data_IF_339172041750
#
_entry.id   IF_339172041750
#
_cell.length_a   1.000
_cell.length_b   1.000
_cell.length_c   1.000
_cell.angle_alpha   90.00
_cell.angle_beta   90.00
_cell.angle_gamma   90.00
#
_symmetry.space_group_name_H-M   'P 1'
#
loop_
_entity.id
_entity.type
_entity.pdbx_description
1 polymer ?
#
# COMPACT_ATOMS: atom_id res chain seq x y z
N UNK A 1 33.85 -32.95 -28.51
CA UNK A 1 35.08 -32.83 -28.68
C UNK A 1 36.18 -32.13 -27.61
N UNK A 2 35.73 -31.74 -26.72
CA UNK A 2 36.85 -31.04 -25.18
C UNK A 2 36.78 -32.99 -24.37
N UNK A 3 36.17 -33.34 -23.92
CA UNK A 3 36.26 -34.85 -23.39
C UNK A 3 37.06 -36.12 -23.72
N UNK A 4 37.45 -35.65 -25.38
CA UNK A 4 38.54 -36.27 -26.31
C UNK A 4 40.09 -36.08 -26.28
N UNK A 5 40.55 -35.07 -25.46
CA UNK A 5 41.43 -34.54 -25.18
C UNK A 5 42.05 -34.42 -24.38
N UNK A 6 41.25 -35.36 -22.73
CA UNK A 6 41.82 -35.45 -21.29
C UNK A 6 42.09 -36.85 -21.43
N UNK A 7 41.17 -37.76 -22.32
CA UNK A 7 41.50 -38.80 -22.15
C UNK A 7 42.64 -39.18 -23.10
N UNK A 8 43.59 -39.02 -24.20
CA UNK A 8 44.26 -38.60 -24.84
C UNK A 8 45.53 -38.49 -24.32
N UNK A 9 45.60 -37.33 -23.29
CA UNK A 9 46.42 -36.76 -22.84
C UNK A 9 47.06 -37.76 -21.24
N UNK A 10 45.97 -38.45 -20.78
CA UNK A 10 46.16 -39.43 -20.00
C UNK A 10 46.72 -40.41 -20.18
N UNK A 11 46.22 -41.39 -21.72
CA UNK A 11 46.38 -42.14 -22.27
C UNK A 11 48.44 -42.20 -22.76
N UNK A 12 48.74 -41.06 -23.36
CA UNK A 12 49.96 -40.46 -23.26
C UNK A 12 51.28 -40.65 -22.59
N UNK A 13 50.71 -40.44 -21.20
CA UNK A 13 51.64 -40.81 -19.81
C UNK A 13 51.64 -41.21 -19.14
N UNK A 14 50.92 -42.36 -19.56
CA UNK A 14 50.51 -44.07 -19.39
C UNK A 14 51.34 -44.89 -20.20
N UNK A 15 51.32 -43.88 -21.25
CA UNK A 15 52.55 -45.02 -22.27
C UNK A 15 53.86 -44.39 -22.52
N UNK A 16 54.14 -43.49 -22.01
CA UNK A 16 55.91 -42.99 -21.72
C UNK A 16 56.45 -43.66 -20.62
N UNK A 17 55.98 -44.68 -19.93
CA UNK A 17 56.40 -45.14 -18.70
C UNK A 17 56.51 -46.82 -18.85
N UNK A 18 55.94 -47.14 -20.51
CA UNK A 18 56.13 -48.72 -20.59
C UNK A 18 57.23 -48.66 -21.41
N UNK A 19 58.02 -47.73 -22.23
CA UNK A 19 58.79 -48.03 -23.41
C UNK A 19 60.41 -46.90 -22.70
N UNK A 20 61.06 -47.27 -22.23
CA UNK A 20 62.32 -46.63 -22.14
C UNK A 20 63.50 -48.06 -21.62
N UNK A 21 63.98 -48.10 -22.64
CA UNK A 21 65.33 -49.12 -22.15
C UNK A 21 66.23 -48.79 -21.42
N UNK A 22 66.54 -49.44 -21.13
CA UNK A 22 67.82 -49.69 -20.07
C UNK A 22 69.21 -48.55 -20.20
N UNK A 23 69.38 -47.88 -19.59
CA UNK A 23 70.99 -47.72 -19.42
C UNK A 23 70.93 -47.08 -17.57
N UNK A 24 71.32 -47.44 -16.79
CA UNK A 24 72.48 -46.80 -15.40
C UNK A 24 72.02 -45.53 -15.44
N UNK A 25 70.97 -45.76 -14.03
CA UNK A 25 71.43 -44.70 -12.89
C UNK A 25 70.62 -45.08 -11.47
N UNK A 26 71.06 -45.84 -10.83
CA UNK A 26 70.07 -46.20 -9.84
C UNK A 26 70.22 -44.88 -8.73
N UNK A 27 69.71 -44.35 -9.05
CA UNK A 27 69.16 -43.30 -7.73
C UNK A 27 68.39 -44.04 -6.99
N UNK A 28 68.23 -44.22 -5.76
CA UNK A 28 67.34 -44.20 -4.91
C UNK A 28 66.62 -43.59 -4.18
N UNK A 29 65.30 -43.94 -5.13
CA UNK A 29 63.87 -42.92 -4.52
C UNK A 29 64.24 -43.13 -3.15
N UNK A 30 64.06 -42.26 -2.26
CA UNK A 30 63.76 -42.42 -0.82
C UNK A 30 62.47 -42.87 -0.57
N UNK A 31 62.43 -43.89 0.31
CA UNK A 31 60.79 -43.83 0.91
C UNK A 31 60.24 -42.40 1.49
N UNK A 32 60.90 -41.32 1.52
CA UNK A 32 60.53 -40.37 1.55
C UNK A 32 59.69 -39.20 -0.03
N UNK A 33 60.62 -39.41 -0.80
CA UNK A 33 59.91 -39.07 -2.32
C UNK A 33 58.62 -39.47 -2.53
N UNK A 34 58.62 -40.80 -2.10
CA UNK A 34 57.65 -42.07 -2.72
C UNK A 34 56.34 -41.24 -1.58
N UNK A 35 56.40 -41.05 -0.31
CA UNK A 35 55.34 -40.20 0.53
C UNK A 35 55.18 -39.08 0.35
N UNK A 36 55.86 -38.06 -0.14
CA UNK A 36 55.28 -36.97 -1.05
C UNK A 36 54.70 -37.10 -2.10
N UNK A 37 54.79 -37.99 -2.98
CA UNK A 37 54.47 -37.85 -4.24
C UNK A 37 52.87 -38.58 -4.34
N UNK A 38 52.47 -39.23 -3.07
CA UNK A 38 51.33 -39.82 -2.45
C UNK A 38 50.35 -39.24 -1.69
N UNK A 39 51.24 -37.55 -1.16
CA UNK A 39 50.44 -36.79 -0.18
C UNK A 39 50.05 -35.76 -1.14
N UNK A 40 50.99 -35.54 -2.63
CA UNK A 40 50.88 -34.84 -3.49
C UNK A 40 49.75 -35.31 -4.56
N UNK A 41 49.13 -36.58 -4.83
CA UNK A 41 48.46 -37.51 -5.37
C UNK A 41 46.85 -36.73 -4.51
N UNK A 42 47.29 -37.82 -3.09
CA UNK A 42 45.83 -37.12 -2.50
C UNK A 42 45.52 -35.62 -2.35
N UNK A 43 46.53 -34.88 -2.27
CA UNK A 43 45.76 -33.64 -2.56
C UNK A 43 44.92 -33.21 -3.91
N UNK A 44 45.97 -33.75 -4.77
CA UNK A 44 45.53 -33.22 -6.57
C UNK A 44 44.09 -34.05 -6.18
N UNK A 45 43.80 -35.69 -5.58
CA UNK A 45 42.63 -36.23 -5.96
C UNK A 45 41.46 -35.20 -4.94
N UNK A 46 41.59 -34.69 -3.79
CA UNK A 46 40.69 -33.70 -3.26
C UNK A 46 40.94 -32.30 -3.70
N UNK A 47 41.71 -31.71 -4.88
CA UNK A 47 41.52 -30.87 -5.16
C UNK A 47 40.65 -31.00 -6.44
N UNK A 48 40.66 -32.25 -7.13
CA UNK A 48 39.54 -32.59 -8.29
C UNK A 48 38.57 -32.97 -7.60
N UNK A 49 37.71 -33.54 -6.53
CA UNK A 49 36.39 -33.54 -6.00
C UNK A 49 35.81 -32.68 -5.67
N UNK A 50 36.59 -31.16 -4.96
CA UNK A 50 36.55 -30.03 -4.62
C UNK A 50 36.11 -29.34 -5.93
N UNK A 51 36.77 -29.71 -6.87
CA UNK A 51 36.59 -28.97 -8.48
C UNK A 51 34.95 -29.77 -9.40
N UNK A 52 35.15 -30.82 -9.30
CA UNK A 52 33.69 -31.40 -9.54
C UNK A 52 32.62 -31.33 -9.47
N UNK A 53 32.64 -30.85 -7.78
CA UNK A 53 31.22 -30.98 -6.92
C UNK A 53 31.25 -29.42 -6.82
N UNK A 54 31.91 -28.42 -7.08
CA UNK A 54 32.13 -26.77 -7.80
C UNK A 54 31.09 -26.67 -9.01
N UNK A 55 31.86 -27.90 -9.93
CA UNK A 55 31.17 -27.86 -11.79
C UNK A 55 29.59 -28.27 -11.87
N UNK A 56 29.40 -29.21 -10.71
CA UNK A 56 28.06 -29.67 -10.46
C UNK A 56 27.21 -28.94 -9.84
N UNK A 57 27.66 -28.28 -8.91
CA UNK A 57 26.87 -26.95 -8.34
C UNK A 57 26.53 -25.82 -9.22
N UNK A 58 27.22 -24.98 -10.44
CA UNK A 58 27.52 -24.06 -11.49
C UNK A 58 26.54 -24.80 -12.38
N UNK A 59 26.63 -26.03 -12.75
CA UNK A 59 25.94 -26.65 -13.50
C UNK A 59 24.13 -26.15 -13.25
N UNK A 60 24.14 -26.76 -12.28
CA UNK A 60 22.43 -26.85 -11.12
C UNK A 60 22.29 -24.89 -11.37
N UNK A 61 23.26 -24.61 -10.92
CA UNK A 61 22.68 -23.02 -10.78
C UNK A 61 22.45 -22.34 -12.41
N UNK A 62 23.51 -22.73 -13.46
CA UNK A 62 23.25 -22.69 -14.77
C UNK A 62 21.54 -23.19 -15.12
N UNK A 63 21.46 -24.15 -14.89
CA UNK A 63 20.20 -24.23 -15.02
C UNK A 63 18.90 -24.01 -14.15
N UNK A 64 19.50 -23.47 -13.37
CA UNK A 64 18.26 -22.80 -12.33
C UNK A 64 17.88 -21.11 -13.45
N UNK A 65 18.97 -20.88 -13.76
CA UNK A 65 19.20 -19.68 -14.25
C UNK A 65 18.64 -19.39 -15.78
N UNK A 66 18.83 -20.53 -16.21
CA UNK A 66 18.05 -20.51 -17.77
C UNK A 66 16.62 -20.43 -17.63
N UNK A 67 15.87 -21.49 -16.44
CA UNK A 67 14.62 -21.90 -16.05
C UNK A 67 14.25 -20.73 -15.56
N UNK A 68 14.66 -19.71 -15.00
CA UNK A 68 14.53 -18.43 -14.67
C UNK A 68 14.12 -17.37 -15.50
N UNK A 69 15.32 -17.27 -16.67
CA UNK A 69 15.61 -16.43 -18.27
C UNK A 69 14.44 -17.07 -19.02
N UNK A 70 14.16 -18.19 -19.56
CA UNK A 70 12.32 -18.86 -20.37
C UNK A 70 11.52 -18.20 -19.54
N UNK A 71 10.90 -18.66 -17.79
CA UNK A 71 9.88 -17.77 -17.41
C UNK A 71 9.93 -16.23 -17.47
N UNK A 72 10.96 -15.69 -17.71
CA UNK A 72 11.15 -14.19 -17.52
C UNK A 72 10.47 -13.85 -18.83
N UNK A 73 10.89 -14.49 -19.88
CA UNK A 73 10.80 -14.10 -21.21
C UNK A 73 9.28 -14.69 -21.85
N UNK A 74 8.88 -15.64 -21.06
CA UNK A 74 7.54 -15.91 -21.41
C UNK A 74 6.59 -14.74 -20.39
N UNK A 75 6.57 -14.29 -19.22
CA UNK A 75 6.04 -13.67 -18.92
C UNK A 75 6.31 -11.89 -19.52
N UNK A 76 7.52 -12.02 -19.83
CA UNK A 76 7.66 -10.43 -20.95
C UNK A 76 6.64 -10.61 -22.09
N UNK A 77 6.84 -11.95 -22.70
CA UNK A 77 6.12 -12.07 -24.31
C UNK A 77 4.27 -12.24 -23.69
N UNK A 78 4.24 -12.93 -22.61
CA UNK A 78 2.16 -12.59 -22.35
C UNK A 78 2.19 -10.79 -21.95
N UNK A 79 2.40 -10.55 -21.60
CA UNK A 79 2.70 -8.69 -20.75
C UNK A 79 2.84 -8.30 -22.54
N UNK A 80 4.00 -8.39 -23.23
CA UNK A 80 3.64 -7.56 -24.52
C UNK A 80 2.43 -7.56 -25.08
N UNK A 81 2.28 -9.02 -25.66
CA UNK A 81 0.41 -9.23 -25.97
C UNK A 81 -0.32 -8.73 -25.11
N UNK A 82 -0.50 -8.60 -24.18
CA UNK A 82 -1.21 -8.04 -23.16
C UNK A 82 -1.40 -6.53 -23.18
N UNK A 83 -0.50 -6.08 -23.86
CA UNK A 83 -0.07 -4.68 -23.99
C UNK A 83 -0.80 -3.99 -25.54
N UNK A 84 -0.48 -4.75 -26.43
CA UNK A 84 -0.68 -5.08 -27.67
C UNK A 84 -2.25 -4.71 -27.50
N UNK A 85 -2.72 -6.12 -27.13
CA UNK A 85 -4.11 -5.98 -26.97
C UNK A 85 -4.95 -4.74 -26.24
N UNK A 86 -4.82 -4.08 -25.24
CA UNK A 86 -4.71 -2.95 -24.61
C UNK A 86 -4.77 -1.94 -25.31
N UNK A 87 -3.57 -1.74 -25.90
CA UNK A 87 -2.96 -0.98 -27.05
C UNK A 87 -4.56 -1.20 -29.07
N UNK A 88 -4.35 -2.00 -29.11
CA UNK A 88 -6.20 -2.43 -29.72
C UNK A 88 -7.22 -2.03 -29.51
N UNK A 89 -7.74 -2.13 -28.29
CA UNK A 89 -9.08 -1.23 -27.56
C UNK A 89 -8.80 0.05 -27.57
N UNK A 90 -7.66 -0.01 -26.82
CA UNK A 90 -7.49 2.36 -27.14
C UNK A 90 -7.48 2.43 -28.10
N UNK A 91 -7.22 2.42 -28.75
CA UNK A 91 -7.48 2.53 -30.51
C UNK A 91 -8.35 2.46 -30.98
N UNK A 92 -9.53 0.95 -31.05
CA UNK A 92 -10.91 1.26 -31.03
C UNK A 92 -11.86 2.12 -30.23
N UNK A 93 -11.32 2.30 -29.08
CA UNK A 93 -12.13 3.15 -28.27
C UNK A 93 -11.84 4.57 -28.78
N UNK A 94 -10.44 4.85 -29.02
CA UNK A 94 -10.39 5.97 -29.86
C UNK A 94 -11.17 6.51 -31.01
N UNK A 95 -10.53 5.53 -32.25
CA UNK A 95 -11.51 5.07 -33.42
C UNK A 95 -13.21 5.72 -32.78
N UNK A 96 -13.81 5.28 -32.26
CA UNK A 96 -15.25 5.55 -31.87
C UNK A 96 -15.60 6.42 -31.20
N UNK A 97 -14.58 7.10 -30.35
CA UNK A 97 -14.39 8.47 -29.56
C UNK A 97 -14.85 9.82 -31.01
N UNK A 98 -13.44 9.37 -31.73
CA UNK A 98 -13.37 10.06 -32.86
C UNK A 98 -14.56 10.24 -34.08
N UNK A 99 -15.26 9.07 -33.66
CA UNK A 99 -16.57 8.72 -34.78
C UNK A 99 -17.89 9.32 -34.43
N UNK A 100 -18.05 9.87 -32.74
CA UNK A 100 -18.72 10.75 -32.12
C UNK A 100 -18.26 12.37 -32.61
N UNK A 101 -18.85 12.66 -33.78
CA UNK A 101 -17.97 13.64 -34.13
C UNK A 101 -18.95 14.51 -33.48
N UNK A 102 -18.29 16.32 -32.82
CA UNK A 102 -19.16 17.57 -32.80
C UNK A 102 -18.20 18.32 -31.28
N UNK A 103 -18.25 19.12 -31.59
CA UNK A 103 -18.30 20.37 -30.52
C UNK A 103 -18.55 19.47 -29.20
N UNK A 104 -19.39 18.76 -29.18
CA UNK A 104 -20.01 18.50 -27.77
C UNK A 104 -19.42 17.17 -27.49
N UNK A 105 -18.40 16.23 -27.25
CA UNK A 105 -17.50 16.26 -26.59
C UNK A 105 -16.83 16.55 -25.28
N UNK A 106 -16.27 17.63 -25.52
CA UNK A 106 -15.28 18.70 -25.28
C UNK A 106 -16.11 19.49 -23.79
N UNK A 107 -17.84 19.26 -24.19
CA UNK A 107 -18.33 19.64 -22.96
C UNK A 107 -19.04 18.72 -22.08
N UNK A 108 -18.36 17.47 -22.47
CA UNK A 108 -18.74 16.01 -21.51
C UNK A 108 -17.81 15.68 -21.18
N UNK A 109 -16.50 15.93 -21.18
CA UNK A 109 -15.45 15.41 -21.01
C UNK A 109 -14.32 16.46 -19.99
N UNK A 110 -14.13 16.35 -18.68
CA UNK A 110 -13.46 17.53 -18.11
C UNK A 110 -12.49 16.74 -17.39
N UNK A 111 -11.42 17.58 -17.54
CA UNK A 111 -10.28 17.14 -17.03
C UNK A 111 -9.80 17.83 -15.83
N UNK A 112 -9.47 17.14 -14.89
CA UNK A 112 -9.32 17.87 -13.20
C UNK A 112 -7.49 17.39 -12.73
N UNK A 113 -7.16 17.69 -12.00
CA UNK A 113 -6.03 17.12 -11.54
C UNK A 113 -5.34 18.17 -10.19
N UNK A 114 -4.24 17.75 -9.76
CA UNK A 114 -3.52 18.35 -8.20
C UNK A 114 -2.03 18.05 -9.10
N UNK A 115 -1.66 18.91 -7.90
CA UNK A 115 -0.31 18.89 -8.18
C UNK A 115 0.44 19.14 -6.59
N UNK A 116 0.75 18.33 -5.59
CA UNK A 116 1.50 18.28 -4.22
C UNK A 116 2.83 18.49 -4.37
N UNK A 117 3.52 19.12 -3.40
CA UNK A 117 5.06 19.59 -2.95
C UNK A 117 4.98 19.45 -1.29
N UNK A 118 5.40 18.39 -1.14
CA UNK A 118 5.57 18.29 0.54
C UNK A 118 6.93 17.87 0.89
N UNK A 119 6.79 18.69 2.17
CA UNK A 119 8.42 18.35 3.00
C UNK A 119 8.07 17.98 4.73
N UNK A 120 8.61 16.77 5.09
CA UNK A 120 7.43 16.40 6.16
C UNK A 120 9.56 16.15 6.63
N UNK A 121 9.03 16.23 8.34
CA UNK A 121 10.19 16.07 9.37
C UNK A 121 9.32 14.91 10.36
N UNK A 122 10.21 14.11 10.75
CA UNK A 122 9.31 12.90 11.73
C UNK A 122 10.40 12.21 12.81
N UNK A 123 9.94 12.77 13.71
CA UNK A 123 10.35 12.55 15.08
C UNK A 123 9.94 11.06 15.59
N UNK A 124 10.49 9.90 16.22
CA UNK A 124 10.05 8.96 16.86
C UNK A 124 10.44 8.32 17.77
N UNK A 125 10.48 7.49 18.82
CA UNK A 125 11.07 6.76 19.19
C UNK A 125 11.09 5.37 18.84
N UNK A 126 11.59 4.33 19.03
CA UNK A 126 11.99 2.96 19.11
C UNK A 126 12.17 1.69 20.45
N UNK A 127 11.88 1.02 20.24
CA UNK A 127 12.32 -0.40 21.64
C UNK A 127 13.54 -0.71 20.78
N UNK A 128 14.54 -0.68 21.49
CA UNK A 128 16.13 -1.49 21.52
C UNK A 128 15.85 -2.16 22.79
N UNK A 129 16.53 -3.74 22.13
CA UNK A 129 16.63 -4.68 23.01
C UNK A 129 18.44 -4.66 23.84
N UNK A 130 18.18 -4.10 25.22
CA UNK A 130 19.04 -4.02 25.76
C UNK A 130 19.73 -5.45 26.87
N UNK A 131 20.20 -6.38 26.19
CA UNK A 131 20.79 -7.56 26.64
C UNK A 131 18.57 -8.67 27.18
N UNK A 132 18.29 -8.84 28.46
CA UNK A 132 16.94 -9.39 28.97
C UNK A 132 16.13 -7.84 28.85
N UNK A 133 16.48 -7.05 28.83
CA UNK A 133 15.83 -5.56 29.34
C UNK A 133 15.52 -4.81 27.61
N UNK A 134 14.02 -4.34 27.58
CA UNK A 134 13.96 -3.33 26.64
C UNK A 134 14.10 -2.25 27.31
N UNK A 135 14.57 -1.19 26.61
CA UNK A 135 14.33 0.29 26.68
C UNK A 135 13.93 1.22 25.25
N UNK A 136 13.02 2.48 25.56
CA UNK A 136 13.00 3.18 24.56
C UNK A 136 13.70 3.70 24.68
N UNK A 137 14.43 4.43 23.16
CA UNK A 137 15.36 5.49 23.06
C UNK A 137 14.87 6.23 21.65
N UNK A 138 15.26 6.99 21.32
CA UNK A 138 14.99 7.93 20.18
C UNK A 138 15.28 7.41 19.13
N UNK A 139 14.78 7.41 17.57
CA UNK A 139 15.09 6.97 16.81
C UNK A 139 15.85 8.18 15.67
N UNK A 140 16.61 7.75 14.62
CA UNK A 140 17.19 9.16 13.92
C UNK A 140 15.81 9.60 13.54
N UNK A 141 16.02 11.06 13.48
CA UNK A 141 15.33 12.11 12.47
C UNK A 141 15.02 11.63 11.00
N UNK A 142 13.86 11.70 10.47
CA UNK A 142 13.61 11.78 9.19
C UNK A 142 13.04 12.85 8.10
N UNK A 143 14.18 13.34 7.67
CA UNK A 143 13.51 14.50 6.67
C UNK A 143 13.02 14.12 5.90
N UNK A 144 12.09 14.64 4.56
CA UNK A 144 12.01 13.94 3.59
C UNK A 144 11.26 14.97 2.70
N UNK A 145 10.84 14.55 1.36
CA UNK A 145 10.85 15.75 0.61
C UNK A 145 10.18 14.65 -0.63
N UNK A 146 8.13 15.09 -0.76
CA UNK A 146 8.12 14.14 -1.80
C UNK A 146 7.01 15.05 -2.29
N UNK A 147 6.69 14.28 -3.66
CA UNK A 147 5.49 14.93 -4.71
C UNK A 147 4.56 14.09 -4.86
N UNK A 148 2.77 14.95 -5.34
CA UNK A 148 2.42 14.06 -5.74
C UNK A 148 1.75 14.62 -6.94
N UNK A 149 1.30 13.86 -8.27
CA UNK A 149 0.80 14.55 -9.43
C UNK A 149 -0.44 13.56 -9.88
N UNK A 150 -1.42 14.06 -9.81
CA UNK A 150 -2.89 13.26 -10.27
C UNK A 150 -3.59 14.10 -11.37
N UNK A 151 -3.91 13.39 -12.25
CA UNK A 151 -4.60 13.63 -13.44
C UNK A 151 -5.91 12.75 -13.94
N UNK A 152 -6.89 13.22 -13.62
CA UNK A 152 -8.15 12.66 -13.90
C UNK A 152 -9.15 13.22 -15.02
N UNK A 153 -10.24 12.36 -15.33
CA UNK A 153 -10.77 13.07 -16.41
C UNK A 153 -12.22 12.27 -16.03
N UNK A 154 -13.36 13.04 -16.05
CA UNK A 154 -14.91 13.02 -15.83
C UNK A 154 -15.66 13.27 -16.61
N UNK A 155 -16.33 12.06 -17.62
CA UNK A 155 -16.77 11.57 -19.07
C UNK A 155 -18.58 12.24 -18.18
N UNK A 156 -18.98 12.65 -18.52
CA UNK A 156 -20.55 12.51 -18.98
C UNK A 156 -21.07 12.09 -20.12
N UNK A 157 -21.45 10.32 -19.81
CA UNK A 157 -21.92 10.05 -20.69
C UNK A 157 -23.41 9.92 -21.38
N UNK A 158 -24.28 10.05 -20.37
CA UNK A 158 -25.43 10.43 -20.42
C UNK A 158 -26.17 11.45 -19.25
N UNK A 159 -27.39 11.83 -19.29
CA UNK A 159 -27.82 12.87 -18.15
C UNK A 159 -27.52 11.79 -17.16
N UNK A 160 -27.83 10.67 -16.95
CA UNK A 160 -27.49 9.99 -15.51
C UNK A 160 -26.19 8.99 -15.28
N UNK A 161 -25.49 8.92 -16.52
CA UNK A 161 -24.69 8.22 -16.09
C UNK A 161 -23.27 8.67 -16.32
N UNK A 162 -22.64 8.63 -15.81
CA UNK A 162 -20.55 9.28 -15.49
C UNK A 162 -19.47 8.36 -15.21
N UNK A 163 -18.87 8.14 -15.73
CA UNK A 163 -17.56 7.74 -15.75
C UNK A 163 -16.17 8.31 -15.09
N UNK A 164 -15.53 8.12 -14.31
CA UNK A 164 -14.35 8.73 -14.05
C UNK A 164 -13.10 8.26 -13.49
N UNK A 165 -12.00 8.73 -14.25
CA UNK A 165 -10.63 7.82 -14.25
C UNK A 165 -9.96 9.02 -13.27
N UNK A 166 -8.85 8.55 -12.51
CA UNK A 166 -7.75 8.99 -12.22
C UNK A 166 -6.79 8.68 -12.25
N UNK A 167 -5.74 9.26 -12.73
CA UNK A 167 -4.05 8.72 -12.87
C UNK A 167 -3.28 9.16 -11.78
N UNK A 168 -2.92 8.99 -10.48
CA UNK A 168 -2.04 9.18 -9.37
C UNK A 168 -0.37 8.15 -9.52
N UNK A 169 0.38 9.52 -8.89
CA UNK A 169 1.94 9.07 -9.03
C UNK A 169 1.64 8.06 -7.70
N UNK A 170 2.77 7.08 -7.36
CA UNK A 170 2.11 5.97 -6.12
C UNK A 170 2.85 5.13 -6.28
N UNK A 171 3.10 4.50 -5.35
CA UNK A 171 3.29 2.87 -5.70
C UNK A 171 2.58 2.31 -4.89
N UNK A 172 1.90 0.27 -4.70
CA UNK A 172 1.50 -0.22 -4.49
C UNK A 172 0.46 0.11 -3.22
N UNK A 173 1.44 0.76 -2.22
CA UNK A 173 0.79 1.20 -0.84
C UNK A 173 -0.59 2.20 -1.30
N UNK A 174 -1.91 1.62 -0.86
CA UNK A 174 -3.12 2.27 -1.39
C UNK A 174 -3.19 3.53 -0.44
N UNK A 175 -2.81 3.60 0.37
CA UNK A 175 -2.82 4.66 1.71
C UNK A 175 -2.32 6.13 1.01
N UNK A 176 -1.12 5.99 -0.03
CA UNK A 176 -0.39 7.43 -0.42
C UNK A 176 0.04 7.51 -1.89
N UNK A 177 -0.62 8.75 -2.28
CA UNK A 177 -0.09 8.85 -3.70
C UNK A 177 1.37 9.53 -3.76
N UNK A 178 2.06 9.81 -3.02
CA UNK A 178 3.28 10.92 -2.91
C UNK A 178 3.82 9.82 -2.90
N UNK A 179 5.51 10.67 -3.58
CA UNK A 179 6.71 9.58 -3.93
C UNK A 179 7.72 10.42 -3.17
N UNK A 180 8.60 9.90 -2.67
CA UNK A 180 9.61 10.22 -2.05
C UNK A 180 10.98 11.00 -3.49
N UNK A 181 11.37 12.29 -2.89
CA UNK A 181 12.72 12.33 -3.84
C UNK A 181 13.92 12.00 -3.14
N UNK A 182 15.16 12.29 -4.10
CA UNK A 182 15.96 11.80 -3.18
C UNK A 182 16.66 10.26 -3.88
N UNK A 183 15.80 9.59 -5.08
CA UNK A 183 16.29 8.22 -5.56
C UNK A 183 17.12 8.24 -6.81
N UNK A 184 17.83 9.31 -6.85
CA UNK A 184 19.25 9.51 -7.18
C UNK A 184 18.44 10.00 -8.79
N UNK A 185 17.55 10.83 -9.17
CA UNK A 185 16.83 11.04 -10.43
C UNK A 185 15.84 9.77 -10.88
N UNK A 186 15.45 8.57 -10.08
CA UNK A 186 15.09 7.78 -11.00
C UNK A 186 13.41 8.01 -11.11
N UNK A 187 12.78 7.43 -11.94
CA UNK A 187 11.57 7.58 -12.74
C UNK A 187 10.82 7.54 -11.06
N UNK A 188 9.28 8.06 -11.53
CA UNK A 188 8.33 7.62 -10.31
C UNK A 188 7.39 6.63 -10.80
N UNK A 189 6.58 6.41 -10.20
CA UNK A 189 5.46 4.84 -10.55
C UNK A 189 3.81 6.34 -10.97
N UNK A 190 3.59 5.49 -11.79
CA UNK A 190 1.92 6.22 -12.05
C UNK A 190 1.21 5.36 -12.46
N UNK A 191 0.08 5.09 -11.17
CA UNK A 191 -0.88 4.13 -11.77
C UNK A 191 -2.48 4.53 -11.16
N UNK A 192 -3.46 3.70 -11.94
CA UNK A 192 -4.89 3.81 -12.01
C UNK A 192 -5.69 4.04 -10.45
N UNK A 193 -5.49 5.47 -9.77
CA UNK A 193 -6.23 5.76 -8.35
C UNK A 193 -7.30 5.24 -8.04
N UNK A 194 -8.28 5.87 -9.84
CA UNK A 194 -9.70 5.81 -9.63
C UNK A 194 -10.12 5.53 -10.95
N UNK A 195 -11.55 4.31 -11.03
CA UNK A 195 -12.15 3.92 -12.11
C UNK A 195 -13.41 3.23 -11.61
N UNK A 196 -14.24 4.52 -12.31
CA UNK A 196 -15.73 3.81 -11.70
C UNK A 196 -16.61 4.17 -12.55
N UNK A 197 -18.09 4.02 -12.49
CA UNK A 197 -19.20 4.42 -13.48
C UNK A 197 -20.52 5.04 -12.33
N UNK A 198 -20.79 6.08 -12.19
CA UNK A 198 -21.83 6.65 -11.41
C UNK A 198 -23.25 6.25 -12.50
N UNK A 199 -24.05 5.60 -11.98
CA UNK A 199 -25.25 5.93 -12.71
C UNK A 199 -26.66 6.29 -11.50
N UNK A 200 -26.96 7.18 -11.56
CA UNK A 200 -28.19 8.31 -10.77
C UNK A 200 -29.40 7.40 -11.89
N UNK A 201 -29.86 6.40 -11.40
CA UNK A 201 -30.81 5.75 -11.20
C UNK A 201 -31.96 6.11 -11.12
N UNK A 202 -32.18 6.97 -10.08
CA UNK A 202 -33.83 8.11 -9.51
C UNK A 202 -33.01 8.98 -9.02
N UNK A 203 -34.22 9.84 -8.54
CA UNK A 203 -34.06 11.33 -8.31
C UNK A 203 -33.70 10.77 -6.55
N UNK A 204 -32.16 11.44 -5.98
CA UNK A 204 -31.35 11.11 -4.80
C UNK A 204 -31.08 9.74 -4.60
N UNK A 205 -30.77 9.18 -5.16
CA UNK A 205 -30.08 7.43 -5.49
C UNK A 205 -29.33 7.29 -6.87
N UNK A 206 -28.34 6.77 -6.39
CA UNK A 206 -27.27 6.39 -7.39
C UNK A 206 -27.28 5.25 -7.10
N UNK A 207 -26.14 4.50 -8.16
CA UNK A 207 -24.66 2.62 -7.75
C UNK A 207 -24.04 3.54 -8.54
N UNK A 208 -22.55 3.13 -7.81
CA UNK A 208 -21.34 3.46 -8.17
C UNK A 208 -20.41 1.84 -8.44
N UNK A 209 -19.66 2.19 -9.55
CA UNK A 209 -19.06 0.69 -9.99
C UNK A 209 -17.81 0.96 -10.31
N UNK A 210 -16.82 0.04 -9.49
CA UNK A 210 -15.27 0.36 -9.92
C UNK A 210 -14.51 0.45 -8.79
N UNK A 211 -13.41 1.13 -9.21
CA UNK A 211 -11.98 1.54 -7.94
C UNK A 211 -12.65 3.21 -7.53
N UNK A 212 -13.23 3.26 -6.34
CA UNK A 212 -14.07 4.72 -5.96
C UNK A 212 -13.83 5.11 -4.80
N UNK A 213 -14.19 6.26 -4.37
CA UNK A 213 -13.76 6.88 -2.57
C UNK A 213 -14.78 6.47 -1.75
N UNK A 214 -14.52 6.36 -1.07
CA UNK A 214 -15.20 5.80 0.38
C UNK A 214 -16.45 6.29 -0.17
N UNK A 215 -17.73 5.91 -0.35
CA UNK A 215 -19.20 5.67 -0.55
C UNK A 215 -20.07 6.20 0.51
N UNK A 216 -19.30 6.49 1.38
CA UNK A 216 -19.89 6.50 2.83
C UNK A 216 -19.33 8.07 3.20
N UNK A 217 -20.53 9.13 3.58
CA UNK A 217 -20.11 10.27 4.50
C UNK A 217 -19.37 10.24 5.64
N UNK A 218 -17.93 10.38 6.18
CA UNK A 218 -17.64 10.75 7.22
C UNK A 218 -16.97 12.16 7.64
N UNK A 219 -17.19 12.45 9.25
CA UNK A 219 -17.06 13.78 9.78
C UNK A 219 -15.98 14.47 9.76
N UNK A 220 -16.02 15.44 9.41
CA UNK A 220 -15.22 16.54 9.26
C UNK A 220 -13.32 16.35 8.50
N UNK A 221 -12.58 16.24 9.74
CA UNK A 221 -11.12 15.73 9.27
C UNK A 221 -10.99 14.70 10.01
N UNK A 222 -11.98 13.51 10.47
CA UNK A 222 -11.73 12.32 10.91
C UNK A 222 -10.96 11.88 10.21
N UNK A 223 -9.71 11.44 11.11
CA UNK A 223 -8.94 9.93 10.26
C UNK A 223 -8.92 8.31 10.73
N UNK A 224 -9.98 8.17 10.84
CA UNK A 224 -10.66 6.60 10.95
C UNK A 224 -10.45 5.99 9.72
N UNK A 225 -10.46 6.85 8.11
CA UNK A 225 -10.46 6.46 6.96
C UNK A 225 -9.43 6.94 6.27
N UNK A 226 -8.36 6.71 4.95
CA UNK A 226 -7.48 7.14 4.63
C UNK A 226 -7.99 7.84 3.46
N UNK A 227 -8.10 8.96 3.34
CA UNK A 227 -8.24 9.41 1.94
C UNK A 227 -7.70 9.14 0.58
N UNK A 228 -6.73 9.17 0.94
CA UNK A 228 -5.98 8.17 -0.87
C UNK A 228 -6.20 6.53 -1.03
N UNK A 229 -6.96 6.44 -0.05
CA UNK A 229 -7.35 5.11 0.14
C UNK A 229 -8.95 4.88 -1.61
N UNK A 230 -8.80 3.94 -1.93
CA UNK A 230 -9.80 4.11 -3.10
C UNK A 230 -9.89 2.64 -3.39
N UNK A 231 -11.84 2.09 -2.83
CA UNK A 231 -12.11 0.62 -2.64
C UNK A 231 -12.47 0.36 -4.08
N UNK A 232 -12.33 -0.85 -4.42
CA UNK A 232 -12.73 -1.77 -4.95
C UNK A 232 -13.96 -2.18 -5.15
N UNK A 233 -14.97 -1.95 -5.37
CA UNK A 233 -16.28 -2.77 -6.01
C UNK A 233 -17.56 -1.82 -6.14
N UNK A 234 -18.57 -2.16 -5.51
CA UNK A 234 -19.94 -1.11 -5.40
C UNK A 234 -20.68 -0.78 -4.41
N UNK A 235 -21.31 0.30 -4.72
CA UNK A 235 -22.00 1.21 -3.70
C UNK A 235 -23.48 1.68 -4.24
N UNK A 236 -24.26 1.42 -3.27
CA UNK A 236 -25.87 2.35 -3.83
C UNK A 236 -25.76 3.52 -2.64
N UNK A 237 -25.84 4.90 -3.21
CA UNK A 237 -26.02 5.71 -2.46
C UNK A 237 -27.61 6.42 -2.27
N UNK A 238 -28.17 7.01 -1.58
CA UNK A 238 -29.56 7.74 -1.32
C UNK A 238 -29.24 8.60 -0.67
N UNK A 239 -29.86 9.91 -1.28
CA UNK A 239 -30.06 10.95 -0.18
C UNK A 239 -31.41 11.72 -0.54
N UNK A 240 -32.03 11.90 0.66
CA UNK A 240 -33.72 12.13 0.37
C UNK A 240 -34.14 12.61 1.23
N UNK A 241 -34.71 13.89 1.37
CA UNK A 241 -35.07 15.18 2.33
C UNK A 241 -33.41 14.76 3.27
N UNK A 242 -34.03 14.54 5.01
CA UNK A 242 -33.01 14.64 5.86
C UNK A 242 -32.54 13.70 5.94
N UNK A 243 -32.68 12.63 4.94
CA UNK A 243 -32.24 10.98 5.37
C UNK A 243 -31.26 10.89 4.18
N UNK A 244 -29.59 10.47 4.25
CA UNK A 244 -28.94 10.13 3.61
C UNK A 244 -28.69 8.93 4.26
N UNK A 245 -27.68 8.21 3.40
CA UNK A 245 -27.17 6.76 3.57
C UNK A 245 -26.49 5.76 2.46
N UNK A 246 -25.53 5.20 2.47
CA UNK A 246 -25.34 3.96 1.59
C UNK A 246 -24.78 2.37 1.78
N UNK A 247 -25.06 1.59 1.41
CA UNK A 247 -24.81 0.10 1.06
C UNK A 247 -23.90 -0.04 0.02
N UNK A 248 -23.04 -0.76 0.49
CA UNK A 248 -21.82 -0.99 -0.48
C UNK A 248 -20.76 -2.44 -0.14
N UNK A 249 -20.18 -3.04 -1.10
CA UNK A 249 -19.42 -4.15 -1.08
C UNK A 249 -18.14 -4.32 -1.78
N UNK A 250 -16.73 -4.24 -1.63
CA UNK A 250 -15.82 -4.26 -1.69
C UNK A 250 -15.09 -5.51 -1.90
N UNK A 251 -14.24 -5.94 -2.89
CA UNK A 251 -13.09 -7.28 -3.37
C UNK A 251 -11.62 -6.69 -2.69
N UNK A 252 -11.46 -6.83 -1.10
CA UNK A 252 -10.15 -6.81 -1.16
C UNK A 252 -8.95 -7.62 -1.32
N UNK A 253 -9.11 -8.83 -1.40
CA UNK A 253 -8.36 -9.81 -2.22
C UNK A 253 -9.53 -10.86 -2.84
N UNK A 254 -8.97 -10.80 -3.79
CA UNK A 254 -8.92 -12.30 -4.69
C UNK A 254 -8.31 -13.44 -4.83
N UNK A 255 -8.65 -14.37 -4.62
CA UNK A 255 -7.07 -15.51 -4.70
C UNK A 255 -7.82 -16.92 -5.65
N UNK A 256 -6.97 -16.94 -6.33
CA UNK A 256 -7.00 -18.12 -7.35
C UNK A 256 -7.09 -19.35 -6.57
N UNK A 257 -8.21 -19.78 -5.97
CA UNK A 257 -7.93 -21.04 -5.36
C UNK A 257 -7.49 -22.08 -5.47
N UNK A 258 -5.82 -22.84 -5.76
CA UNK A 258 -5.08 -23.50 -5.97
C UNK A 258 -5.07 -25.13 -4.97
N UNK A 259 -5.87 -24.62 -3.15
CA UNK A 259 -6.13 -25.49 -2.56
C UNK A 259 -7.12 -26.40 -2.72
N UNK A 260 -6.06 -27.99 -2.86
CA UNK A 260 -6.82 -28.99 -2.86
C UNK A 260 -8.71 -29.54 -2.11
N UNK A 261 -8.25 -28.42 -0.41
CA UNK A 261 -9.60 -28.35 -0.05
C UNK A 261 -10.37 -27.82 0.15
N UNK A 262 -10.15 -26.47 -1.32
CA UNK A 262 -11.53 -26.44 -0.86
C UNK A 262 -12.02 -24.42 -0.69
N UNK A 263 -11.20 -24.19 0.04
CA UNK A 263 -11.39 -23.08 1.02
C UNK A 263 -11.34 -21.92 0.30
N UNK A 264 -12.28 -21.10 -0.06
CA UNK A 264 -12.34 -19.56 -0.91
C UNK A 264 -11.76 -19.07 0.18
N UNK A 265 -10.76 -18.50 0.23
CA UNK A 265 -10.31 -17.17 1.26
C UNK A 265 -10.33 -15.72 0.35
N UNK A 266 -11.30 -15.43 -0.40
CA UNK A 266 -10.91 -14.17 -1.14
C UNK A 266 -11.39 -13.42 0.82
N UNK A 267 -11.01 -12.29 0.30
CA UNK A 267 -10.99 -10.98 1.91
C UNK A 267 -12.17 -9.77 1.16
N UNK A 268 -13.26 -10.16 1.53
CA UNK A 268 -14.45 -9.18 1.42
C UNK A 268 -14.60 -8.15 1.90
N UNK A 269 -15.63 -6.92 2.23
CA UNK A 269 -15.99 -5.94 3.02
C UNK A 269 -17.80 -5.53 2.83
N UNK A 270 -18.57 -5.70 3.36
CA UNK A 270 -19.80 -5.31 3.00
C UNK A 270 -19.90 -3.94 4.07
N UNK A 271 -20.87 -3.15 3.76
CA UNK A 271 -20.89 -1.99 5.02
C UNK A 271 -22.27 -1.24 4.24
N UNK A 272 -22.82 -0.59 5.68
CA UNK A 272 -23.92 -0.19 5.56
C UNK A 272 -23.84 1.11 6.75
N UNK A 273 -24.11 2.11 5.59
CA UNK A 273 -24.27 3.49 6.02
C UNK A 273 -25.58 4.34 6.42
N UNK A 274 -26.25 4.85 7.51
CA UNK A 274 -27.66 5.72 7.23
C UNK A 274 -27.45 6.74 8.44
N UNK A 275 -28.00 8.06 7.48
CA UNK A 275 -27.66 8.94 8.67
C UNK A 275 -29.00 10.31 8.36
N UNK A 276 -29.29 11.30 9.28
CA UNK A 276 -29.53 12.40 8.95
C UNK A 276 -28.63 13.40 9.02
N UNK A 277 -29.03 14.63 8.22
CA UNK A 277 -29.14 15.87 7.83
C UNK A 277 -30.49 16.82 8.78
N UNK A 278 -29.87 17.72 9.35
CA UNK A 278 -30.91 19.07 9.75
C UNK A 278 -30.48 20.01 10.39
N UNK A 279 -31.68 21.11 9.67
CA UNK A 279 -30.76 22.13 10.77
C UNK A 279 -31.01 21.91 12.48
N UNK A 280 -29.83 22.48 12.79
CA UNK A 280 -29.61 23.15 14.48
C UNK A 280 -28.53 24.40 15.06
N UNK A 281 -29.13 25.03 15.78
CA UNK A 281 -28.11 25.62 16.36
C UNK A 281 -27.97 27.12 15.23
N UNK A 282 -28.34 27.48 14.52
CA UNK A 282 -28.46 28.32 13.35
C UNK A 282 -27.37 27.64 12.56
N UNK A 283 -27.24 26.36 12.40
CA UNK A 283 -26.14 25.81 11.17
C UNK A 283 -27.11 24.59 10.38
N UNK A 284 -26.05 23.75 9.83
CA UNK A 284 -26.32 21.96 9.67
C UNK A 284 -25.75 21.17 10.51
N UNK A 285 -26.51 20.38 10.99
CA UNK A 285 -25.82 19.04 11.44
C UNK A 285 -26.15 17.57 10.41
N UNK A 286 -25.28 16.74 10.60
CA UNK A 286 -25.42 15.69 10.25
C UNK A 286 -25.24 14.40 11.33
N UNK A 287 -25.64 13.60 11.76
CA UNK A 287 -25.54 12.26 12.32
C UNK A 287 -25.56 11.06 11.84
N UNK A 288 -24.90 10.03 11.82
CA UNK A 288 -24.81 9.03 11.21
C UNK A 288 -24.38 7.72 12.21
N UNK A 289 -25.14 6.26 11.67
CA UNK A 289 -24.43 5.44 11.85
C UNK A 289 -24.03 4.62 11.01
N UNK A 290 -22.53 3.83 11.40
CA UNK A 290 -22.27 3.61 10.21
C UNK A 290 -22.01 1.83 10.60
N UNK A 291 -21.91 0.44 9.74
CA UNK A 291 -21.56 -0.54 10.25
C UNK A 291 -20.61 -1.65 9.21
N UNK A 292 -19.60 -2.05 9.10
CA UNK A 292 -18.97 -2.50 8.20
C UNK A 292 -18.43 -3.93 8.90
N UNK A 293 -18.40 -5.28 8.33
CA UNK A 293 -18.25 -6.39 8.50
C UNK A 293 -16.73 -6.81 7.67
N UNK A 294 -15.89 -7.02 7.62
CA UNK A 294 -14.72 -7.84 6.97
C UNK A 294 -15.04 -9.12 7.35
N UNK A 295 -15.55 -9.80 6.05
CA UNK A 295 -15.56 -11.08 5.80
C UNK A 295 -14.36 -12.01 5.67
N UNK A 296 -14.07 -12.76 6.34
CA UNK A 296 -13.28 -13.46 6.35
C UNK A 296 -11.26 -12.72 6.61
N UNK A 297 -11.80 -11.84 7.12
CA UNK A 297 -10.34 -11.25 8.14
C UNK A 297 -9.87 -12.06 8.71
N UNK A 298 -10.45 -12.61 9.61
CA UNK A 298 -9.31 -13.41 11.08
C UNK A 298 -9.23 -14.52 9.94
N UNK A 299 -7.91 -14.38 10.53
CA UNK A 299 -6.89 -15.90 9.83
C UNK A 299 -6.53 -15.62 8.91
N UNK A 300 -6.62 -14.72 8.03
CA UNK A 300 -5.43 -14.49 6.57
C UNK A 300 -5.15 -13.00 7.01
N UNK A 301 -3.71 -13.65 5.98
CA UNK A 301 -2.66 -12.62 5.65
C UNK A 301 -3.43 -10.97 5.85
N UNK A 302 -2.60 -10.16 5.75
CA UNK A 302 -2.72 -8.93 5.77
C UNK A 302 -3.06 -8.37 4.34
N UNK A 303 -3.88 -7.05 4.02
CA UNK A 303 -3.65 -7.13 2.06
C UNK A 303 -2.56 -6.80 1.43
N UNK A 304 -1.50 -6.12 2.04
CA UNK A 304 -0.54 -5.66 1.63
C UNK A 304 0.49 -5.39 2.10
N UNK A 305 2.02 -5.50 1.66
CA UNK A 305 2.96 -5.72 2.39
C UNK A 305 3.66 -6.20 3.75
N UNK A 306 2.45 -7.55 3.81
CA UNK A 306 2.42 -8.47 5.06
C UNK A 306 2.51 -7.83 6.59
N UNK A 307 1.20 -6.51 6.43
CA UNK A 307 1.88 -5.20 7.55
C UNK A 307 0.54 -5.18 8.03
N UNK A 308 -0.04 -5.89 9.40
CA UNK A 308 -1.56 -5.44 9.64
C UNK A 308 -1.58 -3.91 9.97
N UNK A 309 -0.72 -3.03 10.46
CA UNK A 309 -0.92 -1.96 10.71
C UNK A 309 -1.47 -1.49 12.00
N UNK A 310 -0.75 -2.23 12.95
CA UNK A 310 -0.83 -2.25 14.32
C UNK A 310 -1.82 -3.02 14.74
N UNK A 311 -3.13 -3.71 13.94
CA UNK A 311 -3.55 -4.71 14.62
C UNK A 311 -3.18 -5.65 14.85
N UNK A 312 -3.82 -6.82 15.37
CA UNK A 312 -3.03 -7.83 16.03
C UNK A 312 -2.58 -9.03 15.26
N UNK A 313 -1.58 -9.82 15.14
CA UNK A 313 -1.19 -10.81 14.30
C UNK A 313 -0.60 -12.15 15.07
N UNK A 314 -0.95 -12.96 14.18
CA UNK A 314 0.08 -14.31 14.91
C UNK A 314 0.67 -15.02 13.72
N UNK A 315 1.61 -16.05 13.54
CA UNK A 315 2.06 -16.50 12.79
C UNK A 315 2.10 -18.10 13.13
N UNK A 316 2.08 -18.66 12.21
CA UNK A 316 2.08 -20.12 11.93
C UNK A 316 3.72 -20.95 11.78
N UNK A 317 3.84 -22.02 12.77
CA UNK A 317 5.11 -22.48 12.80
C UNK A 317 6.27 -21.45 12.78
N UNK A 318 7.32 -21.63 12.00
CA UNK A 318 8.62 -20.99 11.49
C UNK A 318 8.31 -20.22 10.30
N UNK A 319 6.75 -19.98 9.61
CA UNK A 319 6.35 -19.04 8.88
C UNK A 319 7.05 -17.51 9.09
N UNK A 320 7.00 -16.48 8.02
CA UNK A 320 7.10 -15.20 8.31
C UNK A 320 5.90 -14.67 7.73
N UNK A 321 4.70 -15.08 7.46
CA UNK A 321 2.90 -14.40 6.97
C UNK A 321 2.84 -14.51 8.43
N UNK A 322 2.83 -12.95 8.40
CA UNK A 322 1.62 -12.10 9.53
C UNK A 322 -0.07 -13.07 9.18
N UNK A 323 -0.91 -13.37 10.06
CA UNK A 323 -2.68 -13.75 9.75
C UNK A 323 -2.94 -12.44 10.59
N UNK A 324 -3.92 -11.98 10.29
CA UNK A 324 -4.89 -11.06 11.52
C UNK A 324 -5.62 -11.80 12.32
N UNK A 325 -5.43 -11.96 13.39
CA UNK A 325 -6.07 -12.53 14.99
C UNK A 325 -7.44 -12.47 15.26
N UNK A 326 -8.33 -11.42 15.07
CA UNK A 326 -9.77 -11.05 15.16
C UNK A 326 -9.93 -10.73 13.88
N UNK A 327 -11.62 -10.79 13.85
CA UNK A 327 -12.18 -10.33 12.26
C UNK A 327 -12.75 -8.79 12.63
N UNK A 328 -13.34 -8.16 11.61
CA UNK A 328 -13.62 -6.45 12.19
C UNK A 328 -15.15 -6.26 11.63
N UNK A 329 -15.71 -6.47 12.73
CA UNK A 329 -17.20 -5.87 12.38
C UNK A 329 -17.51 -4.39 13.44
N UNK A 330 -17.14 -3.36 12.59
CA UNK A 330 -17.13 -2.05 12.78
C UNK A 330 -18.21 -1.28 13.19
N UNK A 331 -18.72 -1.18 14.13
CA UNK A 331 -19.86 -0.32 14.32
C UNK A 331 -19.21 1.46 14.98
N UNK A 332 -19.86 2.40 13.71
CA UNK A 332 -19.21 3.63 13.84
C UNK A 332 -20.50 4.30 14.29
N UNK A 333 -20.45 5.67 15.14
CA UNK A 333 -21.48 6.92 15.21
C UNK A 333 -20.48 7.91 15.42
N UNK A 334 -21.08 9.15 14.46
CA UNK A 334 -20.36 10.39 13.66
C UNK A 334 -21.36 11.28 13.69
N UNK A 335 -20.94 12.56 14.58
CA UNK A 335 -21.77 13.44 14.56
C UNK A 335 -21.02 14.61 13.75
N UNK A 336 -21.53 15.46 13.00
CA UNK A 336 -20.92 16.89 12.62
C UNK A 336 -22.02 18.14 13.41
N UNK A 337 -21.45 19.16 13.28
CA UNK A 337 -22.53 20.47 13.18
C UNK A 337 -21.40 21.62 12.22
N UNK A 338 -22.15 22.04 11.57
CA UNK A 338 -21.74 22.85 10.58
C UNK A 338 -22.32 24.65 11.14
N UNK A 339 -21.74 25.59 11.30
CA UNK A 339 -22.32 26.88 11.55
C UNK A 339 -21.15 27.98 11.16
N UNK A 340 -21.76 28.84 11.19
CA UNK A 340 -21.43 30.14 11.01
C UNK A 340 -20.81 31.17 12.03
N UNK A 341 -19.88 31.49 12.15
CA UNK A 341 -19.19 32.74 13.26
C UNK A 341 -18.33 33.27 13.13
N UNK A 342 -18.66 34.89 13.33
CA UNK A 342 -17.93 36.14 12.61
C UNK A 342 -17.58 35.87 11.36
N UNK A 343 -18.83 35.61 10.85
CA UNK A 343 -18.26 35.65 8.77
C UNK A 343 -17.46 34.61 8.71
N UNK A 344 -17.43 33.39 9.68
CA UNK A 344 -16.18 32.29 9.25
C UNK A 344 -17.08 30.84 9.25
N UNK A 345 -16.73 29.77 8.68
CA UNK A 345 -17.09 28.64 8.46
C UNK A 345 -16.64 28.24 9.79
N UNK A 346 -17.76 27.41 10.88
CA UNK A 346 -17.08 26.51 12.27
C UNK A 346 -17.43 25.18 11.83
N UNK A 347 -16.62 24.22 11.73
CA UNK A 347 -17.05 22.66 11.51
C UNK A 347 -16.55 22.12 13.02
N UNK A 348 -17.67 21.62 13.87
CA UNK A 348 -17.44 20.58 15.17
C UNK A 348 -17.77 19.34 14.54
N UNK A 349 -17.18 18.19 14.99
CA UNK A 349 -17.50 16.83 14.91
C UNK A 349 -17.18 16.02 15.94
N UNK A 350 -17.28 14.86 15.87
CA UNK A 350 -16.75 14.06 16.67
C UNK A 350 -17.25 12.21 16.32
N UNK A 351 -16.87 11.48 16.37
CA UNK A 351 -17.07 9.99 15.72
C UNK A 351 -16.02 8.70 17.19
N UNK A 352 -16.88 7.78 16.91
CA UNK A 352 -16.76 6.95 17.61
C UNK A 352 -16.93 5.43 17.29
N UNK A 353 -15.91 4.40 17.19
CA UNK A 353 -16.26 2.82 16.65
C UNK A 353 -15.66 2.41 17.65
N UNK A 354 -16.48 0.88 16.99
CA UNK A 354 -16.28 -0.36 17.93
C UNK A 354 -16.13 -1.06 17.48
N UNK A 355 -15.01 -1.91 17.53
CA UNK A 355 -14.74 -3.24 16.76
C UNK A 355 -15.76 -4.53 17.65
N UNK A 356 -17.05 -4.95 17.09
CA UNK A 356 -17.81 -6.10 18.11
C UNK A 356 -17.77 -7.15 17.67
N UNK A 357 -16.63 -7.29 17.22
CA UNK A 357 -16.38 -9.12 16.88
C UNK A 357 -16.00 -9.63 18.16
N UNK A 358 -16.46 -11.09 18.11
CA UNK A 358 -16.03 -11.83 19.46
C UNK A 358 -14.77 -11.96 19.50
N UNK A 359 -13.90 -11.54 20.90
CA UNK A 359 -12.81 -11.73 21.75
C UNK A 359 -11.60 -10.55 21.42
N UNK A 360 -12.27 -9.77 20.67
CA UNK A 360 -11.44 -8.71 20.54
C UNK A 360 -11.21 -7.68 21.87
N UNK A 361 -10.49 -7.36 22.77
CA UNK A 361 -10.48 -6.40 23.80
C UNK A 361 -10.01 -4.98 23.64
N UNK A 362 -9.07 -4.49 23.12
CA UNK A 362 -8.53 -3.45 22.26
C UNK A 362 -9.60 -2.83 21.19
N UNK A 363 -10.60 -2.76 21.35
CA UNK A 363 -11.72 -2.19 20.68
C UNK A 363 -12.35 -1.10 20.20
N UNK A 364 -12.00 -0.36 20.87
CA UNK A 364 -12.80 1.28 21.18
C UNK A 364 -12.04 1.84 20.12
N UNK A 365 -12.42 2.79 19.44
CA UNK A 365 -11.92 4.38 18.51
C UNK A 365 -13.05 5.54 18.83
N UNK A 366 -12.36 6.53 19.27
CA UNK A 366 -12.79 7.64 19.42
C UNK A 366 -11.99 8.81 18.25
N UNK A 367 -12.98 10.13 18.05
CA UNK A 367 -12.24 11.21 17.68
C UNK A 367 -13.31 12.75 18.10
N UNK A 368 -12.57 14.13 18.04
CA UNK A 368 -12.90 15.07 18.25
C UNK A 368 -12.16 16.05 17.45
N UNK A 369 -13.28 16.61 16.73
CA UNK A 369 -12.42 18.23 16.30
C UNK A 369 -13.14 19.54 15.89
N UNK A 370 -12.11 20.44 15.81
CA UNK A 370 -13.25 21.19 15.30
C UNK A 370 -12.14 22.47 14.35
N UNK A 371 -12.87 22.75 13.20
CA UNK A 371 -12.23 23.44 11.96
C UNK A 371 -12.89 24.98 11.76
N UNK A 372 -12.07 26.20 11.85
CA UNK A 372 -12.22 27.10 11.59
C UNK A 372 -11.99 27.75 10.54
N UNK A 373 -12.63 28.31 9.18
CA UNK A 373 -12.32 29.05 8.71
C UNK A 373 -12.11 28.05 7.06
N UNK A 374 -12.27 27.95 5.98
CA UNK A 374 -12.08 27.25 5.12
C UNK A 374 -10.77 28.36 3.91
N UNK A 375 -9.46 27.58 3.49
CA UNK A 375 -8.58 28.01 2.70
C UNK A 375 -9.32 27.44 1.33
N UNK A 376 -9.97 27.88 0.95
CA UNK A 376 -11.00 27.99 -0.42
C UNK A 376 -10.60 29.18 -1.64
N UNK A 377 -10.83 30.48 -0.98
CA UNK A 377 -10.82 31.43 -1.82
C UNK A 377 -8.98 32.36 -1.65
N UNK A 378 -9.23 33.12 -2.56
CA UNK A 378 -7.83 33.61 -2.06
C UNK A 378 -7.60 34.88 -1.21
N UNK A 379 -6.48 34.30 -0.31
CA UNK A 379 -6.53 34.95 1.14
C UNK A 379 -7.14 34.80 2.37
N UNK A 380 -8.28 32.99 1.61
CA UNK A 380 -8.82 32.98 3.05
C UNK A 380 -7.55 32.00 3.68
N UNK A 381 -8.11 31.54 4.93
CA UNK A 381 -7.35 30.94 5.45
C UNK A 381 -8.38 29.90 6.64
N UNK A 382 -7.65 28.63 7.15
CA UNK A 382 -8.01 27.37 7.55
C UNK A 382 -7.19 27.41 9.10
N UNK A 383 -8.09 27.13 10.45
CA UNK A 383 -7.32 26.58 11.08
C UNK A 383 -8.16 25.58 11.78
N UNK A 384 -7.51 24.08 11.93
CA UNK A 384 -7.94 22.59 12.89
C UNK A 384 -7.20 22.34 13.84
N UNK A 385 -8.21 21.85 15.00
CA UNK A 385 -7.60 20.80 15.69
C UNK A 385 -8.60 19.70 15.94
N UNK A 386 -7.62 18.58 16.61
CA UNK A 386 -8.68 16.95 16.34
C UNK A 386 -7.94 16.42 17.07
N UNK A 387 -8.23 15.63 18.33
CA UNK A 387 -8.08 14.88 19.10
C UNK A 387 -8.37 13.32 18.78
N UNK A 388 -7.33 11.96 17.94
CA UNK A 388 -8.39 10.98 17.96
C UNK A 388 -7.49 9.52 18.87
N UNK A 389 -7.99 8.79 19.14
CA UNK A 389 -7.40 7.54 19.72
C UNK A 389 -7.87 6.66 19.37
N UNK A 390 -7.56 4.86 18.56
CA UNK A 390 -7.78 4.33 18.30
C UNK A 390 -7.03 3.23 18.89
N UNK A 391 -7.52 2.65 19.44
CA UNK A 391 -7.08 1.13 20.18
C UNK A 391 -6.50 0.57 19.00
N UNK A 392 -5.92 -1.22 19.14
CA UNK A 392 -5.16 -1.78 18.64
C UNK A 392 -5.80 -2.75 17.38
N UNK A 393 -7.17 -3.29 17.78
CA UNK A 393 -8.13 -4.00 16.78
C UNK A 393 -9.57 -3.34 17.25
N UNK A 394 -10.26 -1.91 17.44
CA UNK A 394 -10.73 -1.09 17.00
C UNK A 394 -11.36 -0.87 15.40
N UNK A 395 -9.94 -0.72 14.71
CA UNK A 395 -10.51 -0.56 13.80
C UNK A 395 -9.24 -1.00 12.81
N UNK A 396 -9.86 -1.54 11.33
CA UNK A 396 -9.31 -1.99 10.58
C UNK A 396 -7.78 -1.12 10.33
N UNK A 397 -6.85 -1.73 10.63
CA UNK A 397 -5.65 -0.73 10.21
C UNK A 397 -5.34 -0.31 9.30
N UNK A 398 -5.66 -1.35 8.34
CA UNK A 398 -5.06 -1.06 6.83
C UNK A 398 -5.55 -0.03 6.00
N UNK A 399 -6.78 0.61 6.29
CA UNK A 399 -8.05 1.36 6.35
C UNK A 399 -7.81 2.91 6.32
N UNK A 400 -7.15 3.22 7.87
CA UNK A 400 -6.89 3.78 8.50
C UNK A 400 -5.88 4.93 7.94
N UNK A 401 -6.05 6.35 8.36
CA UNK A 401 -4.94 7.15 7.95
C UNK A 401 -3.22 7.35 8.00
N UNK A 402 -2.66 6.93 6.77
CA UNK A 402 -0.74 6.56 6.86
C UNK A 402 -0.21 8.06 7.34
N UNK A 403 -0.91 8.92 8.04
CA UNK A 403 0.18 9.84 8.59
C UNK A 403 -0.13 9.95 9.86
N UNK A 404 -1.20 9.94 10.55
CA UNK A 404 -1.59 9.59 12.34
C UNK A 404 -1.10 8.39 12.80
N UNK A 405 -0.27 8.72 13.38
CA UNK A 405 0.54 7.52 14.49
C UNK A 405 1.38 6.64 13.75
N UNK A 406 2.21 7.28 12.46
CA UNK A 406 2.65 5.99 11.39
C UNK A 406 2.00 5.26 10.57
N UNK A 407 0.50 5.64 11.09
CA UNK A 407 -0.43 5.06 9.54
C UNK A 407 -0.75 3.53 10.74
N UNK A 408 -0.41 3.38 11.66
CA UNK A 408 -1.18 2.38 12.71
C UNK A 408 -1.71 2.28 14.15
N UNK A 409 -2.94 1.00 14.13
CA UNK A 409 -3.46 1.44 15.29
C UNK A 409 -2.80 1.70 16.50
N UNK A 410 -3.22 1.41 17.64
CA UNK A 410 -2.80 1.28 18.75
C UNK A 410 -2.12 2.91 18.97
N UNK A 411 -2.86 4.38 18.76
CA UNK A 411 -2.57 5.29 18.85
C UNK A 411 -3.35 6.22 18.85
N UNK A 412 -2.75 7.31 19.83
CA UNK A 412 -3.59 8.74 19.94
C UNK A 412 -2.85 9.92 20.14
N UNK A 413 -3.73 11.06 20.07
CA UNK A 413 -3.09 12.36 20.03
C UNK A 413 -3.77 13.21 19.63
N UNK A 414 -3.06 14.32 19.45
CA UNK A 414 -3.07 15.97 18.67
C UNK A 414 -2.95 15.93 17.59
N UNK A 415 -3.29 16.29 16.63
CA UNK A 415 -3.76 16.71 15.08
C UNK A 415 -3.46 18.40 14.88
N UNK A 416 -2.79 19.02 14.91
CA UNK A 416 -2.96 20.36 14.40
C UNK A 416 -2.95 20.75 13.05
N UNK A 417 -3.92 22.20 12.03
CA UNK A 417 -3.84 21.89 10.91
C UNK A 417 -3.82 23.06 10.72
N UNK A 418 -3.54 24.22 9.36
CA UNK A 418 -3.28 25.41 9.13
C UNK A 418 -3.49 25.62 7.57
N UNK A 419 -4.60 25.81 7.12
CA UNK A 419 -4.48 26.32 5.74
C UNK A 419 -4.62 27.79 5.63
N UNK A 420 -3.68 28.02 4.20
CA UNK A 420 -3.79 29.48 3.35
C UNK A 420 -3.74 29.19 1.89
N UNK A 421 -4.49 29.92 1.54
CA UNK A 421 -4.72 30.42 -0.20
C UNK A 421 -4.38 31.75 -0.61
N UNK A 422 -3.00 31.59 -1.02
CA UNK A 422 -2.72 32.86 -1.29
C UNK A 422 -3.64 33.87 -2.79
N UNK A 423 -3.66 32.87 -3.58
CA UNK A 423 -4.32 32.90 -4.65
C UNK A 423 -5.24 31.64 -5.09
N UNK A 424 -6.53 31.66 -6.29
CA UNK A 424 -6.82 30.44 -6.69
C UNK A 424 -6.07 29.42 -7.08
N UNK A 425 -6.42 28.57 -6.29
CA UNK A 425 -5.90 26.69 -7.26
C UNK A 425 -4.91 26.43 -6.56
N UNK A 426 -4.23 27.47 -5.54
CA UNK A 426 -3.05 27.31 -4.64
C UNK A 426 -3.34 27.59 -3.20
N UNK A 427 -2.88 26.58 -2.53
CA UNK A 427 -3.06 26.46 -0.90
C UNK A 427 -1.25 25.58 -0.10
N UNK A 428 -1.21 26.82 0.20
CA UNK A 428 -0.02 26.68 1.51
C UNK A 428 -0.65 25.64 2.71
N UNK A 429 -0.24 24.30 3.27
CA UNK A 429 -0.74 23.83 4.22
C UNK A 429 0.59 23.14 5.67
N UNK A 430 0.15 23.00 6.35
CA UNK A 430 1.00 22.42 7.45
C UNK A 430 0.08 21.74 8.48
N UNK A 431 0.64 20.76 8.65
CA UNK A 431 -0.13 19.54 9.34
C UNK A 431 1.02 19.16 10.51
N UNK A 432 1.14 19.25 12.16
CA UNK A 432 1.54 18.90 12.68
C UNK A 432 0.93 17.38 13.82
N UNK A 433 1.22 16.50 13.62
CA UNK A 433 0.98 15.20 14.75
C UNK A 433 2.07 15.27 15.68
N UNK A 434 1.05 14.91 16.60
CA UNK A 434 1.72 14.53 17.84
C UNK A 434 0.97 13.34 18.66
N UNK A 435 1.61 12.67 18.95
CA UNK A 435 1.36 10.91 18.75
C UNK A 435 1.63 10.19 19.77
N UNK A 436 0.85 9.22 20.48
CA UNK A 436 1.73 8.30 21.12
C UNK A 436 1.90 6.94 20.63
N UNK A 437 2.45 6.05 20.48
CA UNK A 437 2.06 4.55 19.90
C UNK A 437 2.35 3.39 21.08
N UNK A 438 1.70 2.18 21.20
CA UNK A 438 2.41 1.28 21.60
C UNK A 438 1.48 1.27 23.10
N UNK A 439 0.36 2.00 23.38
CA UNK A 439 -0.39 1.68 24.86
C UNK A 439 -0.86 0.53 24.55
N UNK A 440 -1.31 -0.51 24.12
CA UNK A 440 -1.57 -1.29 24.50
C UNK A 440 -0.52 -2.88 24.20
N UNK A 441 0.32 -2.50 23.66
CA UNK A 441 1.32 -3.21 23.83
C UNK A 441 1.95 -2.89 25.10
N UNK A 442 1.48 -2.24 26.05
CA UNK A 442 2.47 -1.95 27.44
C UNK A 442 3.98 -1.00 26.94
N UNK A 443 4.29 -0.34 25.70
CA UNK A 443 5.45 0.46 25.60
C UNK A 443 5.36 1.29 24.81
N UNK A 444 4.78 2.83 25.83
CA UNK A 444 4.60 3.59 24.82
C UNK A 444 5.94 4.56 23.90
N UNK A 445 5.75 4.80 22.74
CA UNK A 445 6.54 5.43 21.43
C UNK A 445 5.94 6.62 21.39
N UNK A 446 6.57 7.73 21.73
CA UNK A 446 6.27 8.89 21.08
C UNK A 446 6.44 9.22 19.35
N UNK A 447 5.30 9.83 18.90
CA UNK A 447 5.87 9.99 17.33
C UNK A 447 5.03 11.24 17.32
N UNK A 448 6.19 12.54 17.05
CA UNK A 448 6.01 13.59 15.90
C UNK A 448 6.06 13.91 14.71
N UNK A 449 5.32 14.12 14.05
CA UNK A 449 5.10 14.25 12.62
C UNK A 449 4.77 16.01 11.65
N UNK A 450 5.69 16.92 11.39
CA UNK A 450 5.16 17.81 11.08
C UNK A 450 5.16 17.82 8.99
N UNK A 451 4.70 18.55 8.56
CA UNK A 451 4.26 18.28 6.93
C UNK A 451 4.08 19.99 6.75
N UNK A 452 4.53 20.07 5.75
CA UNK A 452 3.89 21.30 4.93
C UNK A 452 4.49 21.13 3.36
N UNK A 453 2.95 21.66 2.94
CA UNK A 453 2.33 20.88 2.10
C UNK A 453 2.40 22.81 0.33
N UNK A 454 2.95 22.51 -0.48
CA UNK A 454 2.07 23.70 -1.54
C UNK A 454 1.63 22.34 -2.24
N UNK A 455 -0.08 23.02 -2.46
CA UNK A 455 -0.58 22.34 -3.76
C UNK A 455 -1.37 23.32 -4.44
N UNK A 456 -1.02 22.57 -5.70
CA UNK A 456 -2.04 23.24 -6.43
C UNK A 456 -3.49 22.21 -7.10
N UNK A 457 -3.98 23.15 -7.44
CA UNK A 457 -5.30 22.41 -8.34
C UNK A 457 -5.84 22.66 -9.80
N UNK A 458 -6.88 22.16 -11.07
CA UNK A 458 -6.71 23.04 -11.64
C UNK A 458 -7.63 21.66 -12.37
#
# INVERSE_FOLDING_TARGET
>A
MRNDLIATAVAAAVALVATGERAQARETATLEDVVDVRAQVAALSERLDRLEASNLTLQAENSALRAEVERRNAETEYLKAQTQELRGEVASASSEVARVKGADWTTRLKARGDFRYRHESIETERIVATGAAEAVEDAADRYRHRIRARLGFDATVTDSVGVTTLFATGGDEPRSSNQTLGTSGSRKAIGLDMAYLDWRFMRGAQVVLGKQPWPFWRPGQSLFFDVDYNAEGGAVKFERGMLFGSAYGWWLTEQYDADPDGENSDTNVFGLQTGLEFPLFGGETRVAVHYYDCGACQGNSPLYANNANGNTTFRVGTGTTNYLAYDYDILELAAQLDVTVFDLPLAFWVNYAQNVAPGVEYDEAYGVGVVLGKASKPRAWEAGLLYQSIDRDALFGQFIDGDFGSGITDSEGWVLKAGYAPVRNITFNAVYFMNTLGQDFGTELDYDRLQFDLNYRF
#
